data_IF_594246716611
#
_entry.id   IF_594246716611
#
_cell.length_a   1.000
_cell.length_b   1.000
_cell.length_c   1.000
_cell.angle_alpha   90.00
_cell.angle_beta   90.00
_cell.angle_gamma   90.00
#
_symmetry.space_group_name_H-M   'P 1'
#
loop_
_entity.id
_entity.type
_entity.pdbx_description
1 polymer ?
#
# COMPACT_ATOMS: atom_id res chain seq x y z
N UNK A 1 -16.99 -24.05 -9.23
CA UNK A 1 -17.09 -22.38 -8.56
C UNK A 1 -16.39 -22.07 -7.67
N UNK A 2 -15.74 -21.08 -7.29
CA UNK A 2 -15.28 -20.27 -6.53
C UNK A 2 -16.29 -19.81 -5.89
N UNK A 3 -16.34 -19.64 -4.49
CA UNK A 3 -17.55 -18.63 -3.71
C UNK A 3 -17.21 -17.86 -3.76
N UNK A 4 -18.12 -16.34 -4.45
CA UNK A 4 -17.34 -14.83 -4.67
C UNK A 4 -17.27 -14.68 -2.82
N UNK A 5 -17.96 -15.05 -1.68
CA UNK A 5 -17.63 -15.23 -0.37
C UNK A 5 -15.82 -15.08 -0.18
N UNK A 6 -15.24 -15.70 -1.00
CA UNK A 6 -14.06 -16.31 -0.33
C UNK A 6 -12.84 -15.46 -1.11
N UNK A 7 -13.06 -14.66 -2.17
CA UNK A 7 -12.52 -13.74 -3.27
C UNK A 7 -12.67 -12.60 -2.50
N UNK A 8 -13.70 -12.49 -1.89
CA UNK A 8 -14.12 -11.10 -0.90
C UNK A 8 -13.22 -10.90 0.18
N UNK A 9 -13.20 -11.90 0.66
CA UNK A 9 -12.31 -12.03 2.06
C UNK A 9 -10.89 -12.00 1.45
N UNK A 10 -10.28 -12.97 0.43
CA UNK A 10 -8.69 -12.77 0.34
C UNK A 10 -8.46 -11.30 -0.26
N UNK A 11 -9.43 -10.61 -1.05
CA UNK A 11 -9.16 -9.25 -1.11
C UNK A 11 -9.06 -7.85 0.23
N UNK A 12 -9.98 -8.04 0.68
CA UNK A 12 -9.73 -7.61 1.82
C UNK A 12 -8.88 -7.87 2.70
N UNK A 13 -8.28 -9.08 3.51
CA UNK A 13 -7.30 -9.77 3.82
C UNK A 13 -5.75 -8.93 2.88
N UNK A 14 -5.59 -9.06 1.61
CA UNK A 14 -4.58 -8.11 0.96
C UNK A 14 -4.76 -6.70 1.06
N UNK A 15 -5.76 -5.93 1.66
CA UNK A 15 -5.88 -4.79 1.13
C UNK A 15 -5.21 -4.13 2.80
N UNK A 16 -5.98 -4.83 3.95
CA UNK A 16 -5.15 -4.41 4.71
C UNK A 16 -3.97 -4.92 5.63
N UNK A 17 -3.15 -6.15 4.78
CA UNK A 17 -2.02 -6.04 5.51
C UNK A 17 -1.38 -5.55 4.21
N UNK A 18 -1.77 -4.62 3.13
CA UNK A 18 -0.93 -3.24 2.45
C UNK A 18 -0.81 -2.49 3.20
N UNK A 19 -2.01 -1.93 4.04
CA UNK A 19 -2.25 -0.93 4.64
C UNK A 19 -1.48 -1.21 6.08
N UNK A 20 -1.22 -2.00 6.62
CA UNK A 20 -0.90 -1.93 7.59
C UNK A 20 1.05 -2.00 7.54
N UNK A 21 1.01 -3.00 6.29
CA UNK A 21 2.87 -2.74 6.14
C UNK A 21 3.49 -1.00 6.13
N UNK A 22 1.92 -0.13 4.64
CA UNK A 22 2.18 1.02 4.48
C UNK A 22 2.57 2.35 5.66
N UNK A 23 1.89 1.59 6.81
CA UNK A 23 1.98 2.43 8.00
C UNK A 23 3.33 2.42 9.11
N UNK A 24 3.50 1.03 9.00
CA UNK A 24 5.31 0.56 9.59
C UNK A 24 6.53 1.57 8.65
N UNK A 25 5.97 1.48 7.20
CA UNK A 25 7.04 2.32 6.23
C UNK A 25 6.98 3.32 6.95
N UNK A 26 5.51 4.31 7.31
CA UNK A 26 5.59 5.81 7.32
C UNK A 26 6.14 6.38 8.57
N UNK A 27 5.92 5.18 9.46
CA UNK A 27 6.39 5.43 10.78
C UNK A 27 8.01 5.33 11.16
N UNK A 28 8.37 4.57 10.32
CA UNK A 28 9.64 4.39 10.43
C UNK A 28 10.77 5.28 9.44
N UNK A 29 10.08 5.99 8.28
CA UNK A 29 10.31 7.23 7.61
C UNK A 29 10.37 8.75 8.75
N UNK A 30 9.08 8.74 9.43
CA UNK A 30 8.75 9.12 10.41
C UNK A 30 10.30 9.61 11.55
N UNK A 31 10.06 8.83 12.12
CA UNK A 31 11.24 8.32 13.16
C UNK A 31 12.93 8.68 12.12
N UNK A 32 13.13 8.08 11.13
CA UNK A 32 14.70 8.50 10.61
C UNK A 32 14.82 10.08 10.55
N UNK A 33 14.27 10.54 9.88
CA UNK A 33 14.59 12.26 10.22
C UNK A 33 14.45 12.75 11.03
N UNK A 34 14.44 12.11 12.33
CA UNK A 34 14.80 12.89 13.39
C UNK A 34 16.20 12.75 13.66
N UNK A 35 16.93 10.72 13.46
CA UNK A 35 18.63 10.88 13.29
C UNK A 35 18.86 11.14 12.24
N UNK A 36 18.70 11.26 11.05
CA UNK A 36 19.12 12.37 9.96
C UNK A 36 19.27 13.43 10.31
N UNK A 37 18.11 14.20 11.06
CA UNK A 37 18.49 15.79 10.84
C UNK A 37 20.05 16.29 11.69
N UNK A 38 20.27 15.18 12.63
CA UNK A 38 21.84 15.52 13.50
C UNK A 38 22.98 15.63 11.82
N UNK A 39 22.76 14.81 11.15
CA UNK A 39 24.15 14.71 10.04
C UNK A 39 23.43 15.49 8.56
N UNK A 40 24.17 17.05 8.96
CA UNK A 40 24.04 18.15 8.02
C UNK A 40 24.53 17.88 7.07
N UNK A 41 24.68 16.71 5.98
CA UNK A 41 25.92 16.82 4.81
C UNK A 41 24.71 16.64 3.71
N UNK A 42 25.01 17.20 3.14
CA UNK A 42 25.29 17.81 1.75
C UNK A 42 25.08 16.68 0.60
N UNK A 43 24.72 15.68 1.05
CA UNK A 43 25.53 13.98 0.67
C UNK A 43 24.15 13.78 -0.39
N UNK A 44 24.52 13.32 -2.16
CA UNK A 44 23.51 13.26 -2.83
C UNK A 44 22.70 11.80 -2.16
N UNK A 45 23.35 11.21 -1.88
CA UNK A 45 23.18 9.96 -1.44
C UNK A 45 21.57 10.16 -0.18
N UNK A 46 21.31 10.98 0.42
CA UNK A 46 20.00 11.08 0.84
C UNK A 46 18.70 10.53 0.01
N UNK A 47 18.95 11.18 -1.35
CA UNK A 47 17.87 11.44 -1.79
C UNK A 47 17.47 9.76 -3.10
N UNK A 48 18.95 9.52 -2.79
CA UNK A 48 19.16 8.17 -3.69
C UNK A 48 18.70 7.26 -2.43
N UNK A 49 18.53 7.07 -1.65
CA UNK A 49 18.58 6.44 -0.93
C UNK A 49 16.56 6.36 -0.20
N UNK A 50 15.75 7.47 -0.56
CA UNK A 50 14.50 7.45 -0.13
C UNK A 50 14.04 7.12 -1.86
N UNK A 51 14.27 7.54 -2.67
CA UNK A 51 14.10 6.25 -4.01
C UNK A 51 14.33 5.20 -3.51
N UNK A 52 15.28 4.51 -3.28
CA UNK A 52 15.61 3.01 -3.01
C UNK A 52 14.39 2.45 -2.14
N UNK A 53 14.04 3.05 -1.31
CA UNK A 53 13.36 2.89 -0.41
C UNK A 53 11.47 2.82 -1.00
N UNK A 54 11.62 4.01 -1.91
CA UNK A 54 10.09 4.39 -2.46
C UNK A 54 10.24 3.29 -3.60
N UNK A 55 11.01 2.85 -4.25
CA UNK A 55 10.48 2.22 -5.02
C UNK A 55 10.63 0.67 -4.81
N UNK A 56 11.32 0.66 -3.67
CA UNK A 56 11.33 -1.15 -2.96
C UNK A 56 9.93 -1.57 -2.68
N UNK A 57 9.32 -0.23 -1.70
CA UNK A 57 7.96 -0.48 -1.23
C UNK A 57 7.16 -0.23 -2.29
N UNK A 58 6.99 0.28 -3.48
CA UNK A 58 6.27 0.00 -4.68
C UNK A 58 6.44 -1.18 -5.36
N UNK A 59 7.36 -1.87 -5.71
CA UNK A 59 8.12 -3.19 -6.18
C UNK A 59 6.82 -3.81 -5.29
N UNK A 60 7.06 -3.87 -3.40
CA UNK A 60 6.58 -5.03 -2.42
C UNK A 60 4.57 -5.12 -2.72
N UNK A 61 4.60 -3.08 -3.04
CA UNK A 61 2.95 -3.63 -3.39
C UNK A 61 2.63 -3.56 -4.30
N UNK A 62 3.30 -3.37 -5.36
CA UNK A 62 3.01 -4.18 -6.42
C UNK A 62 2.54 -5.96 -6.55
N UNK A 63 3.73 -6.48 -5.85
CA UNK A 63 3.69 -8.00 -5.36
C UNK A 63 2.27 -8.17 -5.03
N UNK A 64 1.73 -7.32 -3.69
CA UNK A 64 0.89 -8.06 -2.78
C UNK A 64 -0.57 -7.71 -3.37
N UNK A 65 -0.27 -6.49 -4.68
CA UNK A 65 -1.43 -6.30 -5.31
C UNK A 65 -1.56 -6.81 -6.63
N UNK A 66 -0.78 -6.95 -7.69
CA UNK A 66 -0.75 -7.77 -8.85
C UNK A 66 -0.49 -9.34 -9.00
N UNK A 67 0.56 -10.01 -7.34
CA UNK A 67 0.92 -11.58 -7.67
C UNK A 67 -0.35 -12.27 -7.95
N UNK A 68 -1.01 -12.39 -7.30
CA UNK A 68 -2.73 -13.23 -7.23
C UNK A 68 -3.26 -13.01 -8.44
N UNK A 69 -3.81 -11.61 -8.82
CA UNK A 69 -4.33 -11.54 -10.21
C UNK A 69 -3.02 -12.14 -11.63
N UNK A 70 -2.06 -11.53 -11.22
CA UNK A 70 -1.18 -12.64 -12.52
C UNK A 70 -1.47 -13.87 -12.45
N UNK A 71 -1.29 -14.96 -11.28
CA UNK A 71 -1.09 -16.44 -11.18
C UNK A 71 -2.68 -16.75 -11.90
N UNK A 72 -3.83 -16.01 -11.20
CA UNK A 72 -4.80 -16.50 -12.29
C UNK A 72 -5.38 -16.22 -13.82
N UNK A 73 -4.20 -15.20 -14.37
CA UNK A 73 -4.29 -14.70 -15.28
C UNK A 73 -3.50 -15.72 -16.31
N UNK A 74 -2.60 -16.02 -15.27
CA UNK A 74 -1.67 -16.91 -16.00
C UNK A 74 -2.41 -18.79 -16.14
N UNK A 75 -3.22 -18.88 -15.33
CA UNK A 75 -4.15 -19.85 -14.89
C UNK A 75 -5.01 -20.05 -15.64
N UNK A 76 -4.78 -19.02 -16.93
CA UNK A 76 -6.26 -19.25 -17.87
C UNK A 76 -8.17 -18.17 -17.30
N UNK A 77 -7.95 -17.84 -16.33
CA UNK A 77 -9.05 -17.58 -15.31
C UNK A 77 -9.04 -15.79 -16.01
N UNK A 78 -9.06 -15.23 -16.52
CA UNK A 78 -8.59 -14.11 -17.41
C UNK A 78 -9.92 -13.12 -16.59
N UNK A 79 -11.37 -13.60 -16.72
CA UNK A 79 -12.23 -12.97 -15.83
C UNK A 79 -11.93 -12.51 -14.69
N UNK A 80 -11.75 -13.74 -13.85
CA UNK A 80 -11.73 -13.83 -12.53
C UNK A 80 -10.35 -12.72 -11.79
N UNK A 81 -9.94 -13.14 -12.66
CA UNK A 81 -8.08 -11.84 -11.95
C UNK A 81 -8.64 -10.50 -12.69
N UNK A 82 -9.09 -10.17 -13.36
CA UNK A 82 -9.30 -9.06 -13.70
C UNK A 82 -10.61 -8.30 -12.70
N UNK A 83 -11.21 -9.06 -12.41
CA UNK A 83 -12.45 -9.15 -11.23
C UNK A 83 -11.93 -8.66 -9.82
N UNK A 84 -11.27 -9.65 -9.45
CA UNK A 84 -9.83 -9.52 -8.45
C UNK A 84 -8.99 -8.66 -8.09
N UNK A 85 -8.45 -8.34 -9.23
CA UNK A 85 -7.75 -6.44 -9.46
C UNK A 85 -8.32 -5.40 -8.94
N UNK A 86 -9.67 -5.65 -9.54
CA UNK A 86 -10.75 -4.19 -9.88
C UNK A 86 -11.10 -3.86 -8.49
N UNK A 87 -11.06 -4.86 -7.74
CA UNK A 87 -12.04 -5.01 -6.29
C UNK A 87 -11.40 -4.22 -6.13
N UNK A 88 -9.60 -5.33 -5.65
CA UNK A 88 -8.44 -4.62 -5.20
C UNK A 88 -8.31 -3.32 -4.51
N UNK A 89 -8.57 -2.94 -6.39
CA UNK A 89 -8.05 -1.15 -6.50
C UNK A 89 -9.18 -0.53 -5.80
N UNK A 90 -10.43 -1.10 -6.02
CA UNK A 90 -11.13 0.18 -5.20
C UNK A 90 -11.60 -0.12 -3.75
N UNK A 91 -11.33 -1.44 -3.19
CA UNK A 91 -11.23 -1.42 -2.08
C UNK A 91 -9.63 -0.38 -1.32
N UNK A 92 -8.52 -0.20 -2.49
CA UNK A 92 -7.52 0.63 -1.68
C UNK A 92 -8.40 1.90 -1.95
N UNK A 93 -8.73 2.46 -3.07
CA UNK A 93 -9.71 3.92 -3.29
C UNK A 93 -10.72 4.48 -2.25
N UNK A 94 -11.30 3.53 -1.46
CA UNK A 94 -11.89 3.47 -0.63
C UNK A 94 -11.36 3.88 1.07
N UNK A 95 -10.11 3.24 0.83
CA UNK A 95 -9.20 3.39 2.08
C UNK A 95 -8.32 4.58 2.01
N UNK A 96 -8.18 5.28 1.07
CA UNK A 96 -7.42 6.53 0.56
C UNK A 96 -8.26 7.17 1.15
N UNK A 97 -9.80 7.26 0.90
CA UNK A 97 -10.75 8.20 1.27
C UNK A 97 -11.08 8.30 2.47
N UNK A 98 -11.04 7.02 3.00
CA UNK A 98 -11.23 6.77 4.42
C UNK A 98 -9.98 7.72 5.57
N UNK A 99 -8.96 7.38 5.01
CA UNK A 99 -7.25 8.02 5.35
C UNK A 99 -7.59 9.26 5.12
N UNK A 100 -8.08 9.74 4.24
CA UNK A 100 -7.94 11.60 3.90
C UNK A 100 -8.80 12.20 5.09
N UNK A 101 -10.39 11.47 4.74
CA UNK A 101 -11.76 12.01 5.80
C UNK A 101 -10.72 12.08 7.17
N UNK A 102 -10.30 11.09 7.99
CA UNK A 102 -9.60 11.40 8.81
C UNK A 102 -8.58 11.93 9.23
N UNK A 103 -7.67 12.06 8.77
CA UNK A 103 -6.35 13.53 8.06
C UNK A 103 -7.33 14.72 8.09
N UNK A 104 -8.71 14.64 7.75
CA UNK A 104 -9.02 16.26 7.53
C UNK A 104 -9.75 16.53 8.72
N UNK A 105 -10.46 15.35 9.59
CA UNK A 105 -11.63 15.40 10.72
C UNK A 105 -10.42 15.50 11.86
N UNK A 106 -9.83 14.62 12.48
CA UNK A 106 -8.40 14.77 13.79
C UNK A 106 -8.00 16.34 13.88
N UNK A 107 -7.58 17.03 12.91
CA UNK A 107 -7.51 18.53 13.26
C UNK A 107 -8.42 19.17 13.96
N UNK A 108 -9.89 18.87 12.86
CA UNK A 108 -11.23 19.87 13.40
C UNK A 108 -11.43 19.30 14.85
N UNK A 109 -11.45 18.26 15.19
CA UNK A 109 -12.04 17.90 16.51
C UNK A 109 -11.20 18.06 17.58
N UNK A 110 -9.86 19.03 17.54
CA UNK A 110 -8.64 19.56 17.94
C UNK A 110 -8.56 20.56 18.64
N UNK A 111 -9.43 21.51 17.23
CA UNK A 111 -9.11 23.05 17.42
C UNK A 111 -10.90 23.35 18.73
#
# INVERSE_FOLDING_TARGET
MHNTKHILKIAAANALITAVYIVLVSLFLMHTEQLFNTYHQETILMPILMLLLFVFSAGLSGLLIFGKPVMWYLDGKKKEAVSLLTLTLLFLIILTFIAFLLSFLIPILIL
#
